data_IF_971899153436
#
_entry.id   IF_971899153436
#
_cell.length_a   1.000
_cell.length_b   1.000
_cell.length_c   1.000
_cell.angle_alpha   90.00
_cell.angle_beta   90.00
_cell.angle_gamma   90.00
#
_symmetry.space_group_name_H-M   'P 1'
#
loop_
_entity.id
_entity.type
_entity.pdbx_description
1 polymer ?
#
# COMPACT_ATOMS: atom_id res chain seq x y z
N UNK A 1 -19.98 -7.62 -0.45
CA UNK A 1 -18.87 -6.67 -0.57
C UNK A 1 -18.22 -5.54 1.04
N UNK A 2 -19.10 -5.07 1.23
CA UNK A 2 -19.42 -3.88 2.58
C UNK A 2 -18.93 -5.09 3.91
N UNK A 3 -20.02 -6.08 3.91
CA UNK A 3 -19.28 -6.83 4.75
C UNK A 3 -18.62 -8.15 5.12
N UNK A 4 -17.47 -8.32 4.06
CA UNK A 4 -16.55 -8.73 3.65
C UNK A 4 -15.55 -7.94 4.31
N UNK A 5 -15.69 -6.37 4.18
CA UNK A 5 -14.52 -5.84 4.42
C UNK A 5 -14.15 -5.92 6.58
N UNK A 6 -15.48 -5.82 6.95
CA UNK A 6 -15.96 -6.10 8.22
C UNK A 6 -15.29 -7.28 8.74
N UNK A 7 -15.44 -8.13 7.94
CA UNK A 7 -15.27 -9.35 8.45
C UNK A 7 -13.79 -9.83 8.57
N UNK A 8 -13.02 -8.55 7.54
CA UNK A 8 -11.62 -8.81 7.80
C UNK A 8 -10.44 -8.31 9.09
N UNK A 9 -9.95 -9.55 9.68
CA UNK A 9 -9.09 -8.92 10.81
C UNK A 9 -8.60 -7.54 10.86
N UNK A 10 -7.85 -6.91 9.26
CA UNK A 10 -7.57 -5.93 9.34
C UNK A 10 -6.73 -5.41 7.66
N UNK A 11 -6.54 -4.33 6.98
CA UNK A 11 -6.13 -4.05 6.03
C UNK A 11 -4.79 -3.76 6.27
N UNK A 12 -3.63 -3.79 5.06
CA UNK A 12 -2.00 -3.31 5.11
C UNK A 12 -2.63 -2.51 3.74
N UNK A 13 -2.42 -0.88 4.33
CA UNK A 13 -1.76 -0.23 2.59
C UNK A 13 -0.55 -0.09 2.59
N UNK A 14 -0.23 -0.38 1.41
CA UNK A 14 1.19 -0.71 0.87
C UNK A 14 1.45 0.42 0.01
N UNK A 15 2.05 1.57 0.24
CA UNK A 15 2.59 2.32 -0.62
C UNK A 15 4.21 2.13 -1.47
N UNK A 16 4.13 1.58 -2.50
CA UNK A 16 5.19 1.20 -3.46
C UNK A 16 6.37 2.00 -3.19
N UNK A 17 7.39 2.06 -3.61
CA UNK A 17 8.73 2.56 -3.37
C UNK A 17 9.05 3.46 -2.40
N UNK A 18 9.99 4.18 -2.38
CA UNK A 18 10.20 5.22 -1.01
C UNK A 18 11.51 5.62 -1.30
N UNK A 19 11.53 7.07 -0.97
CA UNK A 19 13.27 7.40 0.19
C UNK A 19 14.26 7.24 -1.60
N UNK A 20 15.01 6.54 -1.47
CA UNK A 20 15.93 6.25 -2.47
C UNK A 20 15.49 5.21 -3.67
N UNK A 21 14.34 4.79 -3.63
CA UNK A 21 13.64 3.91 -4.94
C UNK A 21 12.47 4.67 -5.11
N UNK A 22 12.55 5.82 -6.56
CA UNK A 22 11.79 6.67 -6.84
C UNK A 22 10.66 5.76 -7.44
N UNK A 23 10.97 4.53 -7.74
CA UNK A 23 10.08 3.52 -8.93
C UNK A 23 9.98 4.47 -10.32
N UNK A 24 8.90 4.38 -10.95
CA UNK A 24 8.91 4.87 -12.45
C UNK A 24 9.28 6.61 -12.53
N UNK A 25 10.46 7.20 -13.00
CA UNK A 25 10.40 8.64 -13.36
C UNK A 25 10.07 9.34 -14.41
N UNK A 26 9.59 10.20 -14.80
CA UNK A 26 8.98 11.15 -15.72
C UNK A 26 9.24 12.67 -15.75
N UNK A 27 10.59 13.03 -15.81
CA UNK A 27 10.92 14.76 -15.20
C UNK A 27 10.74 14.84 -14.03
N UNK A 28 9.98 15.43 -13.16
CA UNK A 28 9.64 15.81 -11.89
C UNK A 28 8.97 14.92 -11.21
N UNK A 29 8.37 14.26 -12.21
CA UNK A 29 7.25 13.05 -11.45
C UNK A 29 7.40 11.99 -11.18
N UNK A 30 7.33 11.47 -9.76
CA UNK A 30 7.55 10.13 -9.27
C UNK A 30 7.14 9.21 -8.35
N UNK A 31 7.00 7.77 -8.76
CA UNK A 31 6.28 7.16 -8.60
C UNK A 31 6.06 6.50 -7.21
N UNK A 32 6.82 7.27 -6.46
CA UNK A 32 6.61 7.24 -4.73
C UNK A 32 5.87 8.03 -4.08
N UNK A 33 5.74 8.86 -4.66
CA UNK A 33 4.93 10.04 -4.22
C UNK A 33 3.91 10.26 -4.60
N UNK A 34 3.36 9.45 -5.93
CA UNK A 34 1.82 9.18 -6.27
C UNK A 34 1.23 7.80 -5.41
N UNK A 35 2.03 6.82 -5.48
CA UNK A 35 2.06 5.86 -3.91
C UNK A 35 1.70 5.95 -3.17
N UNK A 36 2.30 7.11 -2.36
CA UNK A 36 2.23 7.74 -0.98
C UNK A 36 0.65 8.29 -0.64
N UNK A 37 0.68 9.19 -1.79
CA UNK A 37 -0.97 9.85 -1.48
C UNK A 37 -1.89 9.05 -1.80
N UNK A 38 -1.90 8.41 -3.17
CA UNK A 38 -3.12 7.23 -2.62
C UNK A 38 -3.03 6.28 -1.44
N UNK A 39 -1.98 6.05 -1.42
CA UNK A 39 -2.20 5.07 0.32
C UNK A 39 -2.57 5.79 1.12
N UNK A 40 -2.22 6.83 1.59
CA UNK A 40 -2.83 7.95 2.41
C UNK A 40 -4.36 8.35 2.44
N UNK A 41 -4.97 8.10 1.03
CA UNK A 41 -6.01 8.85 0.83
C UNK A 41 -6.79 6.98 1.43
N UNK A 42 -6.63 6.40 0.94
CA UNK A 42 -6.76 4.66 1.22
C UNK A 42 -7.01 4.32 2.72
N UNK A 43 -6.20 4.80 3.23
CA UNK A 43 -5.92 4.57 4.65
C UNK A 43 -6.98 5.35 5.30
N UNK A 44 -6.90 6.54 5.18
CA UNK A 44 -7.93 7.86 5.57
C UNK A 44 -9.53 6.99 5.44
N UNK A 45 -9.79 6.52 4.60
CA UNK A 45 -11.07 6.53 4.29
C UNK A 45 -11.45 4.84 4.81
N UNK A 46 -10.28 3.79 5.23
CA UNK A 46 -10.60 2.73 5.78
C UNK A 46 -10.74 3.09 7.25
N UNK A 47 -9.99 4.14 7.84
CA UNK A 47 -10.17 4.67 8.95
C UNK A 47 -11.42 5.17 9.31
N UNK A 48 -12.08 6.11 8.42
CA UNK A 48 -13.26 6.51 8.57
C UNK A 48 -14.68 5.60 8.67
N UNK A 49 -14.12 4.69 7.96
CA UNK A 49 -15.16 3.27 7.81
C UNK A 49 -14.70 2.02 8.72
N UNK A 50 -14.27 2.57 10.12
CA UNK A 50 -14.08 1.59 11.19
C UNK A 50 -13.16 0.83 10.47
N UNK A 51 -12.54 0.58 9.84
CA UNK A 51 -12.05 -0.68 9.71
C UNK A 51 -10.78 -0.95 10.13
N UNK A 52 -9.96 -1.39 11.10
CA UNK A 52 -8.19 -1.58 11.37
C UNK A 52 -7.21 -1.61 9.98
N UNK A 53 -6.46 -0.85 10.16
CA UNK A 53 -5.88 -0.15 8.83
C UNK A 53 -4.24 0.08 9.32
N UNK A 54 -3.42 -0.30 8.48
CA UNK A 54 -2.01 0.14 8.32
C UNK A 54 -1.72 0.00 7.26
N UNK A 55 -0.42 1.42 7.53
CA UNK A 55 -0.11 1.98 5.84
C UNK A 55 1.27 1.20 6.23
N UNK A 56 1.92 1.06 5.51
CA UNK A 56 3.46 0.72 5.34
C UNK A 56 4.75 1.67 5.99
N UNK A 57 4.08 2.84 4.89
CA UNK A 57 5.09 4.12 5.23
C UNK A 57 4.06 5.36 4.48
N UNK A 58 4.74 6.27 5.86
CA UNK A 58 3.71 7.56 5.82
C UNK A 58 4.49 8.53 5.80
N UNK A 59 5.65 8.63 5.27
CA UNK A 59 6.93 9.26 4.39
C UNK A 59 7.75 9.10 3.64
N UNK A 60 8.60 9.80 2.94
CA UNK A 60 9.12 9.68 1.97
C UNK A 60 10.51 8.61 2.48
N UNK A 61 10.23 7.62 2.74
CA UNK A 61 11.70 6.52 3.31
C UNK A 61 11.72 5.50 2.36
N UNK A 62 12.75 4.99 2.17
CA UNK A 62 13.29 3.45 1.91
C UNK A 62 13.19 2.52 2.67
N UNK A 63 12.16 1.75 1.90
CA UNK A 63 12.03 0.58 2.77
C UNK A 63 12.47 -0.42 1.12
N UNK A 64 13.19 -1.43 2.08
CA UNK A 64 13.51 -2.15 0.99
C UNK A 64 12.48 -3.56 1.54
N UNK A 65 12.82 -4.52 -0.01
CA UNK A 65 11.65 -5.74 0.37
C UNK A 65 11.38 -6.27 1.37
N UNK A 66 12.69 -6.70 2.46
CA UNK A 66 12.89 -7.76 3.62
C UNK A 66 12.00 -6.82 4.70
N UNK A 67 12.26 -5.25 4.85
CA UNK A 67 11.44 -4.27 5.51
C UNK A 67 10.20 -4.36 5.16
N UNK A 68 9.71 -4.11 3.90
CA UNK A 68 7.98 -3.62 3.80
C UNK A 68 7.94 -5.31 4.15
N UNK A 69 8.08 -6.08 3.60
CA UNK A 69 7.43 -7.81 4.25
C UNK A 69 7.22 -7.82 5.38
N UNK A 70 8.32 -7.71 5.88
CA UNK A 70 8.10 -7.40 7.61
C UNK A 70 6.71 -6.59 8.33
N UNK A 71 6.96 -5.66 8.00
CA UNK A 71 5.58 -4.49 7.90
C UNK A 71 4.57 -5.05 7.26
N UNK A 72 4.41 -5.65 6.78
CA UNK A 72 2.82 -5.91 6.26
C UNK A 72 2.66 -6.92 6.96
N UNK A 73 3.46 -8.18 7.29
CA UNK A 73 3.67 -9.12 8.07
C UNK A 73 2.96 -8.59 9.32
N UNK A 74 3.49 -8.06 10.17
CA UNK A 74 3.28 -7.95 11.10
C UNK A 74 2.16 -7.21 11.67
N UNK A 75 1.50 -6.39 11.05
CA UNK A 75 0.81 -5.21 11.31
C UNK A 75 -0.76 -6.11 12.29
N UNK A 76 -1.25 -7.11 11.33
CA UNK A 76 -2.21 -8.31 11.87
C UNK A 76 -1.83 -8.92 12.09
N UNK A 77 -0.42 -9.50 11.68
CA UNK A 77 -0.22 -11.00 11.86
C UNK A 77 -0.21 -11.71 10.31
N UNK A 78 0.61 -12.73 10.26
CA UNK A 78 -0.24 -13.44 8.87
C UNK A 78 -0.77 -14.78 8.77
N UNK A 79 -2.05 -14.27 8.21
CA UNK A 79 -3.01 -14.88 8.29
C UNK A 79 -3.62 -14.70 7.17
N UNK A 80 -5.09 -15.66 6.72
CA UNK A 80 -5.91 -15.08 5.81
C UNK A 80 -7.03 -14.49 5.69
N UNK A 81 -7.16 -13.87 6.92
CA UNK A 81 -8.25 -12.39 7.26
C UNK A 81 -7.59 -11.20 7.15
N UNK A 82 -6.24 -10.96 6.77
CA UNK A 82 -5.85 -9.92 6.39
C UNK A 82 -5.41 -9.14 4.86
N UNK A 83 -5.99 -8.35 4.70
CA UNK A 83 -5.49 -7.81 2.77
C UNK A 83 -4.67 -7.01 2.95
N UNK A 84 -3.93 -7.34 1.65
CA UNK A 84 -3.13 -6.17 1.66
C UNK A 84 -2.98 -5.56 -0.09
N UNK A 85 -3.31 -4.37 0.30
CA UNK A 85 -3.71 -3.37 -1.02
C UNK A 85 -2.18 -3.22 -1.38
N UNK A 86 -1.12 -3.28 -2.42
CA UNK A 86 -0.20 -2.73 -2.43
C UNK A 86 -0.57 -1.69 -3.63
N UNK A 87 0.43 -0.66 -3.70
CA UNK A 87 -0.75 0.13 -4.83
C UNK A 87 1.04 1.00 -5.63
N UNK A 88 1.16 0.73 -6.87
CA UNK A 88 2.32 0.65 -7.81
C UNK A 88 1.24 1.27 -9.01
N UNK A 89 2.35 2.01 -9.34
CA UNK A 89 2.12 2.62 -10.86
C UNK A 89 2.92 2.51 -12.64
N UNK A 90 2.95 1.23 -12.73
CA UNK A 90 3.30 0.84 -14.16
C UNK A 90 3.76 2.02 -15.01
N UNK A 91 5.15 2.08 -15.25
CA UNK A 91 5.36 2.90 -16.50
C UNK A 91 5.80 2.28 -17.55
N UNK A 92 5.41 2.40 -18.55
CA UNK A 92 5.96 1.96 -19.94
C UNK A 92 4.98 1.20 -20.64
N UNK A 93 3.58 1.78 -20.87
CA UNK A 93 3.02 0.88 -21.66
C UNK A 93 2.14 -0.28 -21.75
N UNK A 94 2.33 -0.38 -20.43
CA UNK A 94 1.44 -1.99 -20.04
C UNK A 94 0.24 -1.91 -19.88
N UNK A 95 -0.05 -2.52 -18.22
CA UNK A 95 -1.53 -2.57 -17.79
C UNK A 95 -0.92 -1.54 -16.37
N UNK A 96 -1.78 -0.73 -16.80
CA UNK A 96 -1.76 0.53 -15.34
C UNK A 96 -2.36 0.37 -14.36
N UNK A 97 -2.86 -1.23 -13.90
CA UNK A 97 -3.02 -1.24 -12.50
C UNK A 97 -2.24 -1.14 -11.68
N UNK A 98 -2.80 -0.44 -11.04
CA UNK A 98 -1.60 0.36 -9.53
C UNK A 98 -2.38 -0.07 -8.15
N UNK A 99 -3.00 -1.11 -8.09
CA UNK A 99 -3.40 -1.87 -7.11
C UNK A 99 -3.27 -3.11 -6.66
N UNK A 100 -2.64 -3.99 -6.27
CA UNK A 100 -2.49 -5.13 -6.15
C UNK A 100 -2.96 -5.83 -5.06
N UNK A 101 -3.43 -7.23 -4.64
CA UNK A 101 -4.24 -7.71 -3.72
C UNK A 101 -3.30 -8.92 -3.18
N UNK A 102 -2.84 -9.23 -2.25
CA UNK A 102 -1.98 -10.47 -1.38
C UNK A 102 -2.87 -10.79 -0.36
N UNK A 103 -3.09 -11.98 -0.15
CA UNK A 103 -3.89 -12.83 0.92
C UNK A 103 -2.94 -13.63 1.79
#
# INVERSE_FOLDING_TARGET
MYDDLRATKGVVVDAGHGGDDPGAVNGNIKEKDFTLAVAEYIYKRLQELGIPTYITRSTDETLDRDERVNRILSAFGNNSDVIVLSNHINAGGGDSHCVTKYV
#
